data_IF_712497547412
#
_entry.id   IF_712497547412
#
_cell.length_a   1.000
_cell.length_b   1.000
_cell.length_c   1.000
_cell.angle_alpha   90.00
_cell.angle_beta   90.00
_cell.angle_gamma   90.00
#
_symmetry.space_group_name_H-M   'P 1'
#
loop_
_entity.id
_entity.type
_entity.pdbx_description
1 polymer ?
#
# COMPACT_ATOMS: atom_id res chain seq x y z
N UNK A 1 -11.75 -19.36 -4.01
CA UNK A 1 -11.28 -18.17 -4.44
C UNK A 1 -10.49 -17.48 -3.07
N UNK A 2 -9.13 -17.35 -3.23
CA UNK A 2 -8.52 -17.21 -1.94
C UNK A 2 -8.58 -15.29 -2.41
N UNK A 3 -8.97 -14.42 -0.81
CA UNK A 3 -8.92 -13.92 -0.52
C UNK A 3 -8.50 -13.17 0.23
N UNK A 4 -7.60 -11.94 -0.55
CA UNK A 4 -6.51 -10.80 0.77
C UNK A 4 -7.25 -9.96 1.41
N UNK A 5 -7.02 -10.08 2.77
CA UNK A 5 -7.45 -8.81 3.44
C UNK A 5 -6.35 -8.88 4.47
N UNK A 6 -6.59 -7.42 5.69
CA UNK A 6 -6.16 -7.02 6.18
C UNK A 6 -6.12 -8.21 7.36
N UNK A 7 -4.64 -7.82 8.13
CA UNK A 7 -4.45 -9.14 9.57
C UNK A 7 -5.39 -8.56 10.47
N UNK A 8 -5.82 -9.42 11.28
CA UNK A 8 -7.31 -8.80 12.43
C UNK A 8 -5.82 -8.74 13.33
N UNK A 9 -6.10 -6.96 13.88
CA UNK A 9 -5.86 -6.53 15.09
C UNK A 9 -5.82 -7.39 16.13
N UNK A 10 -6.73 -7.97 16.19
CA UNK A 10 -6.68 -8.93 17.60
C UNK A 10 -5.95 -9.92 17.79
N UNK A 11 -6.25 -10.87 16.89
CA UNK A 11 -4.71 -11.55 16.44
C UNK A 11 -3.40 -11.55 16.51
N UNK A 12 -3.03 -10.12 15.50
CA UNK A 12 -1.93 -10.10 15.99
C UNK A 12 -1.97 -7.89 16.01
N UNK A 13 -1.25 -7.82 17.08
CA UNK A 13 -1.33 -6.25 17.04
C UNK A 13 -0.97 -5.21 16.14
N UNK A 14 -1.55 -4.36 16.09
CA UNK A 14 -0.81 -3.23 14.95
C UNK A 14 0.01 -2.90 14.68
N UNK A 15 0.92 -2.82 16.15
CA UNK A 15 2.51 -2.50 15.87
C UNK A 15 3.33 -3.80 15.61
N UNK A 16 2.77 -4.57 15.27
CA UNK A 16 3.58 -5.82 14.92
C UNK A 16 3.59 -6.50 13.49
N UNK A 17 4.69 -7.08 12.59
CA UNK A 17 3.92 -7.83 11.57
C UNK A 17 4.91 -6.39 10.34
N UNK A 18 4.92 -6.84 8.96
CA UNK A 18 5.47 -6.15 7.77
C UNK A 18 4.77 -5.19 7.55
N UNK A 19 5.19 -3.62 7.63
CA UNK A 19 4.77 -2.51 6.92
C UNK A 19 4.32 -2.54 5.34
N UNK A 20 2.86 -2.86 5.50
CA UNK A 20 2.01 -2.72 4.57
C UNK A 20 1.10 -2.28 4.73
N UNK A 21 0.69 -1.48 3.64
CA UNK A 21 -0.18 -0.57 3.59
C UNK A 21 -1.63 -1.10 4.26
N UNK A 22 -2.33 -0.67 5.33
CA UNK A 22 -3.57 -1.00 5.87
C UNK A 22 -3.81 -2.42 6.33
N UNK A 23 -2.19 -2.92 6.60
CA UNK A 23 -1.85 -4.16 6.77
C UNK A 23 -2.05 -5.53 5.96
N UNK A 24 -2.32 -4.75 4.86
CA UNK A 24 -2.53 -6.56 3.45
C UNK A 24 -1.29 -6.99 3.23
N UNK A 25 -1.72 -8.21 2.74
CA UNK A 25 -0.46 -9.13 2.82
C UNK A 25 0.16 -8.71 1.57
N UNK A 26 1.67 -8.96 1.24
CA UNK A 26 2.07 -8.17 0.88
C UNK A 26 2.60 -9.63 -0.25
N UNK A 27 1.85 -9.26 -1.41
CA UNK A 27 1.87 -10.32 -2.43
C UNK A 27 1.86 -9.66 -4.05
N UNK A 28 2.97 -9.95 -4.79
CA UNK A 28 3.61 -9.90 -5.98
C UNK A 28 2.34 -10.78 -7.53
N UNK A 29 1.00 -10.57 -7.35
CA UNK A 29 0.51 -11.54 -7.40
C UNK A 29 -0.96 -10.91 -8.17
N UNK A 30 -1.45 -10.90 -9.25
CA UNK A 30 -2.81 -10.43 -9.53
C UNK A 30 -3.87 -10.82 -9.30
N UNK A 31 -3.42 -12.16 -9.28
CA UNK A 31 -4.58 -13.63 -9.09
C UNK A 31 -5.62 -13.56 -7.91
N UNK A 32 -7.18 -13.42 -8.50
CA UNK A 32 -7.93 -13.65 -7.42
C UNK A 32 -7.73 -12.20 -6.53
N UNK A 33 -7.39 -11.19 -7.14
CA UNK A 33 -6.93 -9.60 -6.73
C UNK A 33 -8.24 -8.83 -7.33
N UNK A 34 -9.19 -7.83 -6.71
CA UNK A 34 -10.07 -6.75 -7.07
C UNK A 34 -9.19 -5.17 -7.17
N UNK A 35 -8.22 -5.29 -6.21
CA UNK A 35 -7.70 -4.20 -5.71
C UNK A 35 -6.41 -4.54 -5.52
N UNK A 36 -5.24 -3.68 -6.14
CA UNK A 36 -3.82 -3.84 -5.86
C UNK A 36 -3.10 -2.55 -5.25
N UNK A 37 -2.47 -1.94 -4.04
CA UNK A 37 -1.64 -1.09 -3.65
C UNK A 37 -0.40 -0.32 -4.46
N UNK A 38 0.00 0.07 -5.02
CA UNK A 38 1.55 0.56 -5.45
C UNK A 38 2.21 1.54 -5.19
N UNK A 39 3.06 1.64 -4.80
CA UNK A 39 3.29 2.76 -4.31
C UNK A 39 4.68 3.37 -5.69
N UNK A 40 4.49 4.61 -5.79
CA UNK A 40 5.90 4.88 -6.71
C UNK A 40 6.49 6.06 -5.89
N UNK A 41 7.92 5.30 -5.31
CA UNK A 41 8.80 6.47 -4.70
C UNK A 41 9.76 7.49 -5.79
N UNK A 42 8.94 7.86 -6.29
CA UNK A 42 9.81 9.25 -7.37
C UNK A 42 9.04 10.53 -7.13
N UNK A 43 10.06 11.55 -6.85
CA UNK A 43 10.52 12.38 -7.02
C UNK A 43 11.66 13.29 -7.88
N UNK A 44 12.11 12.65 -8.84
CA UNK A 44 13.24 13.53 -9.88
C UNK A 44 12.70 15.12 -10.50
N UNK A 45 11.75 14.90 -10.78
CA UNK A 45 11.30 16.22 -11.49
C UNK A 45 10.74 16.83 -10.39
N UNK A 46 11.06 17.25 -9.23
CA UNK A 46 10.45 18.20 -8.25
C UNK A 46 11.68 19.08 -8.71
N UNK A 47 11.33 20.47 -7.90
CA UNK A 47 12.10 21.43 -8.38
C UNK A 47 12.30 22.70 -7.53
N UNK A 48 12.10 22.52 -6.26
CA UNK A 48 12.14 22.86 -5.11
C UNK A 48 12.43 22.04 -3.56
N UNK A 49 11.34 21.24 -2.89
CA UNK A 49 11.64 20.93 -1.81
C UNK A 49 11.49 19.23 -2.20
N UNK A 50 12.63 18.46 -1.81
CA UNK A 50 12.53 16.78 -2.89
C UNK A 50 11.95 15.92 -1.28
N UNK A 51 11.91 15.04 -1.71
CA UNK A 51 11.17 14.13 -0.15
C UNK A 51 10.32 12.97 -0.59
N UNK A 52 9.62 13.33 -1.49
CA UNK A 52 8.64 12.63 -2.09
C UNK A 52 8.57 11.06 -2.46
N UNK A 53 9.72 10.72 -2.76
CA UNK A 53 10.27 9.22 -2.52
C UNK A 53 9.80 8.80 -1.47
N UNK A 54 9.87 9.18 -0.22
CA UNK A 54 9.54 8.64 1.23
C UNK A 54 8.23 8.43 1.09
N UNK A 55 7.63 8.87 0.58
CA UNK A 55 6.10 9.12 0.90
C UNK A 55 5.38 7.55 0.64
N UNK A 56 5.42 7.03 0.05
CA UNK A 56 4.86 5.58 0.16
C UNK A 56 5.07 4.66 1.27
N UNK A 57 6.34 4.90 1.88
CA UNK A 57 6.94 4.27 3.05
C UNK A 57 5.95 5.02 4.18
N UNK A 58 5.17 6.26 4.26
CA UNK A 58 5.11 7.10 5.24
C UNK A 58 3.84 6.46 5.43
N UNK A 59 3.28 6.48 3.86
CA UNK A 59 1.89 6.33 3.87
C UNK A 59 1.72 5.10 4.41
N UNK A 60 2.37 3.66 3.98
CA UNK A 60 2.06 2.68 4.97
C UNK A 60 2.31 2.76 6.30
N UNK A 61 3.40 3.03 6.76
CA UNK A 61 3.52 3.47 8.53
C UNK A 61 2.26 4.32 8.90
N UNK A 62 1.71 5.62 8.53
CA UNK A 62 0.39 5.74 8.57
C UNK A 62 -0.71 5.16 9.00
N UNK A 63 -1.13 4.35 7.52
CA UNK A 63 -1.89 3.28 7.55
C UNK A 63 -2.39 2.20 8.71
N UNK A 64 -0.96 2.19 9.68
CA UNK A 64 -1.69 0.84 10.37
C UNK A 64 -2.85 0.63 11.53
N UNK A 65 -3.18 2.38 11.63
CA UNK A 65 -4.43 2.67 12.22
C UNK A 65 -5.52 2.75 11.79
N UNK A 66 -5.61 2.62 10.72
CA UNK A 66 -7.06 2.28 9.69
C UNK A 66 -7.68 1.15 10.21
N UNK A 67 -8.88 1.48 10.32
CA UNK A 67 -10.05 0.74 10.68
C UNK A 67 -10.94 -0.35 9.31
N UNK A 68 -11.13 -1.53 8.86
CA UNK A 68 -11.96 -2.35 8.16
C UNK A 68 -13.14 -1.31 8.09
N UNK A 69 -14.25 -0.48 8.81
CA UNK A 69 -15.06 0.26 8.35
C UNK A 69 -15.43 1.42 8.10
N UNK A 70 -16.03 1.95 7.47
CA UNK A 70 -15.75 3.51 6.84
C UNK A 70 -17.41 4.07 7.30
N UNK A 71 -17.47 4.86 8.76
CA UNK A 71 -18.78 4.95 9.43
C UNK A 71 -19.55 6.21 8.29
N UNK A 72 -18.62 6.79 7.12
CA UNK A 72 -19.47 7.96 6.29
C UNK A 72 -20.33 7.41 5.50
N UNK A 73 -19.61 6.41 4.82
CA UNK A 73 -19.86 5.43 3.98
C UNK A 73 -21.05 4.56 3.79
N UNK A 74 -20.85 3.76 5.68
CA UNK A 74 -21.40 2.61 6.09
C UNK A 74 -20.46 1.22 5.30
N UNK A 75 -19.87 0.87 4.87
CA UNK A 75 -18.90 0.16 3.88
C UNK A 75 -17.57 -0.56 4.84
N UNK A 76 -17.62 -1.65 4.31
CA UNK A 76 -16.39 -2.59 4.61
C UNK A 76 -15.88 -2.98 3.68
N UNK A 77 -15.05 -2.46 2.77
CA UNK A 77 -14.84 -2.47 2.04
C UNK A 77 -13.54 -4.33 1.54
N UNK A 78 -12.82 -4.15 2.77
CA UNK A 78 -12.44 -5.60 2.69
C UNK A 78 -13.43 -6.57 3.00
N UNK A 79 -14.47 -6.54 3.56
CA UNK A 79 -15.44 -7.72 3.09
C UNK A 79 -16.63 -7.65 1.31
N UNK A 80 -15.96 -6.81 0.59
CA UNK A 80 -16.45 -6.87 -0.91
C UNK A 80 -14.95 -7.12 -1.64
N UNK A 81 -14.12 -6.52 -1.33
CA UNK A 81 -13.09 -6.64 -2.46
C UNK A 81 -11.99 -7.81 -1.37
N UNK A 82 -11.33 -8.15 -2.70
CA UNK A 82 -9.84 -9.21 -2.28
C UNK A 82 -8.67 -7.68 -2.49
N UNK A 83 -8.06 -7.28 -1.82
CA UNK A 83 -6.95 -6.09 -1.66
C UNK A 83 -5.80 -6.77 -1.45
N UNK A 84 -4.74 -6.52 -2.26
CA UNK A 84 -2.95 -6.46 -1.87
C UNK A 84 -2.48 -5.02 -1.70
N UNK A 85 -1.39 -5.36 -0.78
CA UNK A 85 0.20 -4.06 -1.54
C UNK A 85 0.75 -5.37 -2.20
N UNK A 86 1.12 -4.63 -3.22
CA UNK A 86 1.85 -4.89 -4.64
C UNK A 86 2.81 -4.51 -4.35
N UNK A 87 3.64 -3.74 -3.34
CA UNK A 87 4.80 -2.73 -2.95
C UNK A 87 4.89 -1.91 -4.09
N UNK A 88 6.51 -1.43 -4.62
CA UNK A 88 6.65 -0.18 -5.15
C UNK A 88 7.04 -0.24 -7.00
N UNK A 89 7.19 -0.04 -7.31
CA UNK A 89 7.65 0.25 -8.74
C UNK A 89 8.70 0.76 -8.81
N UNK A 90 9.70 0.16 -9.47
CA UNK A 90 11.50 -0.23 -9.41
C UNK A 90 11.44 1.57 -10.17
N UNK A 91 12.03 2.13 -9.45
CA UNK A 91 12.63 3.94 -9.78
C UNK A 91 14.07 4.19 -10.10
N UNK A 92 14.59 4.44 -10.36
CA UNK A 92 15.89 4.87 -10.98
C UNK A 92 16.02 6.59 -10.70
N UNK A 93 16.56 6.92 -9.43
CA UNK A 93 16.75 8.04 -8.66
C UNK A 93 17.85 9.03 -9.69
N UNK A 94 17.39 9.84 -10.19
CA UNK A 94 17.95 10.91 -11.19
C UNK A 94 18.14 10.48 -12.79
N UNK A 95 17.40 9.48 -13.06
CA UNK A 95 17.31 8.70 -14.29
C UNK A 95 15.45 9.12 -14.74
N UNK A 96 14.94 10.06 -14.78
CA UNK A 96 13.69 9.87 -15.25
C UNK A 96 13.31 9.22 -16.46
N UNK A 97 13.97 8.51 -17.33
CA UNK A 97 13.61 7.89 -18.76
C UNK A 97 13.89 6.44 -18.04
N UNK A 98 15.00 6.11 -17.25
CA UNK A 98 15.34 4.36 -17.02
C UNK A 98 14.26 4.12 -15.89
N UNK A 99 12.91 5.07 -15.74
CA UNK A 99 12.25 4.57 -14.10
C UNK A 99 11.13 4.37 -15.32
N UNK A 100 10.95 4.44 -16.57
CA UNK A 100 10.07 3.72 -16.79
C UNK A 100 9.99 3.30 -18.34
N UNK A 101 11.14 2.85 -18.52
CA UNK A 101 11.24 2.08 -20.21
C UNK A 101 11.76 0.83 -19.35
#
# INVERSE_FOLDING_TARGET
MARYVPEDSLASPRFTGPSTFARLPFVRTLEEVDVAIVGIPFDTGVTYRVGGRFGPNAVRAASVMLRPYNTNLEVRPFEVLSCVDYGDVAIVPGYTERSYT
#
